data_IF_619008882011
#
_entry.id   IF_619008882011
#
_cell.length_a   1.000
_cell.length_b   1.000
_cell.length_c   1.000
_cell.angle_alpha   90.00
_cell.angle_beta   90.00
_cell.angle_gamma   90.00
#
_symmetry.space_group_name_H-M   'P 1'
#
loop_
_entity.id
_entity.type
_entity.pdbx_description
1 polymer ?
#
# COMPACT_ATOMS: atom_id res chain seq x y z
N UNK A 1 9.20 13.22 15.02
CA UNK A 1 9.83 12.99 13.56
C UNK A 1 9.56 14.36 12.76
N UNK A 2 8.76 15.01 12.27
CA UNK A 2 8.31 15.73 11.85
C UNK A 2 8.96 17.34 12.24
N UNK A 3 8.08 17.83 13.23
CA UNK A 3 8.50 18.93 13.96
C UNK A 3 9.53 19.29 14.60
N UNK A 4 10.12 18.08 15.52
CA UNK A 4 11.84 18.12 15.45
C UNK A 4 12.81 18.11 14.77
N UNK A 5 12.53 17.87 12.98
CA UNK A 5 13.51 18.01 12.27
C UNK A 5 13.09 19.52 11.55
N UNK A 6 12.26 20.10 11.59
CA UNK A 6 11.95 20.94 10.65
C UNK A 6 12.88 22.21 10.67
N UNK A 7 13.38 21.95 11.67
CA UNK A 7 14.31 23.57 12.33
C UNK A 7 15.76 23.21 11.44
N UNK A 8 16.15 22.11 10.86
CA UNK A 8 17.05 21.87 9.86
C UNK A 8 16.84 21.73 8.57
N UNK A 9 15.89 22.29 8.04
CA UNK A 9 14.89 22.09 6.86
C UNK A 9 14.82 20.81 6.50
N UNK A 10 14.62 19.87 7.76
CA UNK A 10 14.25 18.63 6.89
C UNK A 10 12.72 18.29 7.01
N UNK A 11 12.08 17.51 5.43
CA UNK A 11 10.61 17.35 5.56
C UNK A 11 10.77 16.03 5.56
N UNK A 12 9.63 14.83 6.42
CA UNK A 12 8.86 14.34 6.75
C UNK A 12 7.89 13.95 6.27
N UNK A 13 7.39 12.88 5.45
CA UNK A 13 6.28 12.28 4.89
C UNK A 13 6.26 10.70 4.75
N UNK A 14 4.89 10.43 4.65
CA UNK A 14 4.99 8.97 4.33
C UNK A 14 3.99 8.71 3.43
N UNK A 15 4.26 8.18 2.75
CA UNK A 15 2.87 7.05 1.60
C UNK A 15 2.73 5.82 2.07
N UNK A 16 0.91 5.65 2.46
CA UNK A 16 0.70 4.20 2.53
C UNK A 16 -0.05 4.19 1.67
N UNK A 17 0.22 2.92 0.84
CA UNK A 17 0.02 2.55 -0.27
C UNK A 17 -1.14 1.20 0.16
N UNK A 18 -1.46 1.16 -0.72
CA UNK A 18 -2.92 0.13 -0.53
C UNK A 18 -2.69 -1.66 -1.12
N UNK A 19 -3.03 -2.19 -1.33
CA UNK A 19 -2.71 -3.47 -1.42
C UNK A 19 -1.47 -3.45 -2.75
N UNK A 20 -0.61 -3.72 -2.82
CA UNK A 20 0.28 -4.50 -3.60
C UNK A 20 0.78 -5.73 -3.70
N UNK A 21 1.28 -6.18 -4.92
CA UNK A 21 1.32 -7.47 -5.41
C UNK A 21 2.60 -7.70 -4.73
N UNK A 22 3.00 -8.63 -4.36
CA UNK A 22 4.69 -8.53 -3.50
C UNK A 22 4.70 -10.09 -3.13
N UNK A 23 6.11 -10.64 -3.23
CA UNK A 23 6.68 -11.82 -2.85
C UNK A 23 6.18 -12.52 -1.41
N UNK A 24 5.73 -11.12 -0.89
CA UNK A 24 5.60 -11.64 0.69
C UNK A 24 3.75 -11.83 0.92
N UNK A 25 2.81 -11.46 -0.31
CA UNK A 25 1.89 -11.38 0.01
C UNK A 25 1.04 -12.36 -0.79
N UNK A 26 1.84 -13.07 -2.21
CA UNK A 26 1.42 -13.47 -3.53
C UNK A 26 0.39 -14.51 -2.72
N UNK A 27 0.75 -15.77 -1.52
CA UNK A 27 -0.12 -16.99 -1.70
C UNK A 27 -1.18 -16.52 -0.56
N UNK A 28 -1.60 -15.18 -0.42
CA UNK A 28 -2.52 -14.52 0.69
C UNK A 28 -3.61 -13.98 -1.23
N UNK A 29 -3.11 -13.35 -1.83
CA UNK A 29 -3.71 -12.74 -3.35
C UNK A 29 -3.98 -14.00 -4.14
N UNK A 30 -3.40 -14.76 -3.94
CA UNK A 30 -3.91 -16.20 -5.02
C UNK A 30 -4.84 -16.75 -4.86
N UNK A 31 -5.40 -16.78 -3.23
CA UNK A 31 -6.78 -17.04 -2.60
C UNK A 31 -8.22 -16.23 -3.50
N UNK A 32 -8.49 -16.72 -4.26
CA UNK A 32 -9.77 -15.92 -5.17
C UNK A 32 -10.71 -15.25 -3.80
N UNK A 33 -11.20 -15.95 -3.15
CA UNK A 33 -12.21 -14.64 -2.08
C UNK A 33 -11.57 -13.78 -1.65
N UNK A 34 -10.09 -13.86 -0.93
CA UNK A 34 -9.36 -12.65 -0.86
C UNK A 34 -8.80 -11.80 -1.42
N UNK A 35 -9.21 -12.14 -2.41
CA UNK A 35 -8.71 -11.17 -3.38
C UNK A 35 -9.84 -10.52 -3.99
N UNK A 36 -11.02 -11.10 -3.89
CA UNK A 36 -12.39 -10.28 -4.41
C UNK A 36 -12.69 -9.11 -3.36
N UNK A 37 -12.58 -9.65 -2.25
CA UNK A 37 -12.72 -8.69 -0.91
C UNK A 37 -12.35 -7.69 -0.72
N UNK A 38 -10.86 -7.57 -1.42
CA UNK A 38 -10.03 -6.42 -1.49
C UNK A 38 -10.16 -5.60 -2.60
N UNK A 39 -10.40 -6.24 -4.04
CA UNK A 39 -11.23 -5.40 -4.70
C UNK A 39 -12.50 -4.70 -4.46
N UNK A 40 -13.24 -5.40 -3.54
CA UNK A 40 -14.51 -4.78 -3.28
C UNK A 40 -14.60 -3.70 -2.32
N UNK A 41 -13.47 -3.79 -1.49
CA UNK A 41 -13.00 -2.55 -1.08
C UNK A 41 -12.00 -1.45 -1.23
N UNK A 42 -11.44 -2.02 -2.74
CA UNK A 42 -10.69 -1.01 -3.36
C UNK A 42 -11.04 -0.14 -4.74
N UNK A 43 -11.66 1.24 -4.48
CA UNK A 43 -12.85 2.01 -5.56
C UNK A 43 -11.87 2.33 -6.80
N UNK A 44 -10.67 1.85 -7.39
CA UNK A 44 -10.38 1.97 -8.51
C UNK A 44 -10.04 0.69 -9.05
N UNK A 45 -11.45 -0.94 -8.14
CA UNK A 45 -11.37 -2.08 -8.67
C UNK A 45 -10.01 -2.65 -9.22
N UNK A 46 -8.74 -2.19 -8.78
CA UNK A 46 -7.85 -3.08 -9.04
C UNK A 46 -6.39 -3.24 -7.92
N UNK A 47 -6.01 -4.04 -7.99
CA UNK A 47 -4.58 -4.02 -6.90
C UNK A 47 -3.27 -2.82 -7.62
N UNK A 48 -2.22 -2.76 -6.60
CA UNK A 48 -1.37 -1.74 -6.83
C UNK A 48 -0.64 -2.69 -7.55
N UNK A 49 0.54 -2.16 -8.86
CA UNK A 49 1.63 -2.96 -9.70
C UNK A 49 2.75 -2.70 -9.52
N UNK A 50 3.66 -3.38 -8.77
CA UNK A 50 4.87 -2.62 -9.40
C UNK A 50 5.71 -2.57 -10.44
N UNK A 51 6.26 -1.78 -10.60
CA UNK A 51 6.99 -1.14 -12.15
C UNK A 51 8.18 -1.90 -12.40
#
# INVERSE_FOLDING_TARGET
MACEWARYNVRVNAIAPGVFRTPLNTQVLDIPERSAALLAHTPMARLGRLV
#
